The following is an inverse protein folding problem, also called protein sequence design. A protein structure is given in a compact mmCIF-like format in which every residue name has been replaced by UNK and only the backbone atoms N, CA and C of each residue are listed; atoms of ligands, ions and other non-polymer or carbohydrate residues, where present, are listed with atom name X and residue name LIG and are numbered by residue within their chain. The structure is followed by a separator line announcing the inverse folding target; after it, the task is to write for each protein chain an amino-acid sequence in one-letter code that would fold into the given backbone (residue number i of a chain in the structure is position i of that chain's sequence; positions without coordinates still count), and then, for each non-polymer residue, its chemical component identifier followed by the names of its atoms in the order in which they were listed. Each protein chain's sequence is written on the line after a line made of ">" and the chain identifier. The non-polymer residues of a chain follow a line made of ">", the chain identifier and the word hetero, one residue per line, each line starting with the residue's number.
data_IF_729529331873
#
_entry.id   IF_729529331873
#
_cell.length_a   1.000
_cell.length_b   1.000
_cell.length_c   1.000
_cell.angle_alpha   90.00
_cell.angle_beta   90.00
_cell.angle_gamma   90.00
#
_symmetry.space_group_name_H-M   'P 1'
#
loop_
_entity.id
_entity.type
_entity.pdbx_description
1 polymer ?
#
# COMPACT_ATOMS: atom_id res chain seq x y z
N UNK A 1 23.10 19.21 5.69
CA UNK A 1 22.17 19.66 5.53
C UNK A 1 21.11 18.64 5.90
N UNK A 2 20.07 18.63 6.61
CA UNK A 2 19.24 16.95 7.16
C UNK A 2 18.20 17.17 5.40
N UNK A 3 18.53 15.56 4.46
CA UNK A 3 17.83 15.38 3.31
C UNK A 3 16.88 15.43 3.61
N UNK A 4 15.70 15.97 3.39
CA UNK A 4 14.14 15.99 3.48
C UNK A 4 13.51 15.04 3.63
N UNK A 5 12.99 14.00 4.28
CA UNK A 5 12.27 13.14 3.89
C UNK A 5 11.81 12.95 2.37
N UNK A 6 12.29 11.38 2.00
CA UNK A 6 12.09 11.22 0.20
C UNK A 6 10.64 11.53 -0.06
N UNK A 7 11.04 12.45 -0.98
CA UNK A 7 8.89 13.05 -2.05
C UNK A 7 8.13 11.34 -1.92
N UNK A 8 7.03 11.88 -1.96
CA UNK A 8 6.31 10.69 -2.20
C UNK A 8 6.55 10.17 -3.20
N UNK A 9 6.31 8.99 -3.89
CA UNK A 9 6.51 8.57 -5.37
C UNK A 9 5.66 9.39 -6.17
N UNK A 10 4.56 9.82 -5.83
CA UNK A 10 3.34 10.01 -6.72
C UNK A 10 4.08 11.80 -7.27
N UNK A 11 4.91 12.15 -6.30
CA UNK A 11 5.09 13.57 -6.49
C UNK A 11 6.45 13.97 -7.40
N UNK A 12 7.13 12.32 -7.54
CA UNK A 12 8.63 12.24 -8.36
C UNK A 12 8.34 11.84 -10.03
N UNK A 13 7.31 11.77 -10.16
CA UNK A 13 6.31 11.40 -11.42
C UNK A 13 4.96 12.10 -11.89
N UNK A 14 5.34 12.73 -12.80
CA UNK A 14 3.75 13.08 -13.43
C UNK A 14 2.86 11.99 -14.61
N UNK A 15 1.68 12.50 -14.52
CA UNK A 15 0.97 11.78 -15.51
C UNK A 15 0.48 12.47 -16.61
N UNK A 16 0.76 12.59 -17.78
CA UNK A 16 0.05 12.71 -18.55
C UNK A 16 -1.91 12.56 -18.65
N UNK A 17 -2.16 13.68 -19.29
CA UNK A 17 -3.45 13.69 -18.89
C UNK A 17 -4.55 12.56 -20.13
N UNK A 18 -5.41 12.20 -19.60
CA UNK A 18 -6.38 11.51 -20.66
C UNK A 18 -7.14 12.33 -21.76
N UNK A 19 -6.56 12.36 -22.74
CA UNK A 19 -7.54 13.42 -23.38
C UNK A 19 -8.74 13.01 -24.62
N UNK A 20 -7.80 11.77 -25.40
CA UNK A 20 -8.79 11.21 -25.77
C UNK A 20 -8.58 9.36 -25.61
N UNK A 21 -10.09 8.69 -25.99
CA UNK A 21 -9.88 7.43 -26.15
C UNK A 21 -9.20 6.55 -26.74
N UNK A 22 -8.07 7.53 -27.32
CA UNK A 22 -6.38 6.66 -27.93
C UNK A 22 -5.75 6.50 -26.71
N UNK A 23 -5.92 7.19 -25.61
CA UNK A 23 -4.75 7.67 -24.43
C UNK A 23 -5.44 6.37 -23.65
N UNK A 24 -6.48 6.22 -23.91
CA UNK A 24 -6.74 4.67 -22.64
C UNK A 24 -6.43 3.06 -23.23
N UNK A 25 -5.79 2.81 -22.97
CA UNK A 25 -5.05 1.11 -23.74
C UNK A 25 -5.95 -0.09 -23.94
N UNK A 26 -6.48 -0.46 -24.74
CA UNK A 26 -8.02 -1.44 -24.73
C UNK A 26 -7.03 -2.59 -24.15
N UNK A 27 -6.54 -2.70 -23.30
CA UNK A 27 -6.39 -3.63 -22.69
C UNK A 27 -7.28 -3.93 -21.30
N UNK A 28 -7.71 -2.33 -21.24
CA UNK A 28 -8.95 -2.48 -19.94
C UNK A 28 -10.55 -2.73 -20.78
N UNK A 29 -10.50 -2.88 -22.04
CA UNK A 29 -11.72 -3.50 -22.41
C UNK A 29 -12.70 -1.97 -22.64
N UNK A 30 -13.63 -1.99 -22.75
CA UNK A 30 -14.59 -1.34 -23.63
C UNK A 30 -15.83 -1.01 -22.38
N UNK A 31 -15.93 -1.11 -21.05
CA UNK A 31 -17.00 -1.02 -20.05
C UNK A 31 -16.13 -0.30 -18.72
N UNK A 32 -16.33 0.51 -18.61
CA UNK A 32 -15.38 1.31 -16.94
C UNK A 32 -17.22 1.32 -16.07
N UNK A 33 -16.71 1.77 -14.62
CA UNK A 33 -17.78 1.95 -13.90
C UNK A 33 -17.05 3.42 -13.06
N UNK A 34 -17.93 4.13 -12.65
CA UNK A 34 -17.39 4.50 -11.24
C UNK A 34 -17.84 4.51 -10.14
N UNK A 35 -16.79 4.69 -8.88
CA UNK A 35 -17.33 4.29 -7.80
C UNK A 35 -18.96 4.47 -6.84
N UNK A 36 -19.39 4.92 -8.20
CA UNK A 36 -21.09 4.88 -7.46
C UNK A 36 -21.93 4.32 -8.61
N UNK A 37 -21.04 3.88 -9.26
CA UNK A 37 -21.91 2.51 -9.83
C UNK A 37 -22.32 3.39 -11.47
N UNK A 38 -21.73 4.41 -11.95
CA UNK A 38 -22.31 4.97 -13.11
C UNK A 38 -21.86 4.40 -13.58
N UNK A 39 -22.02 3.72 -15.51
CA UNK A 39 -21.19 2.87 -16.68
C UNK A 39 -20.65 4.47 -17.37
N UNK A 40 -19.49 4.27 -17.82
CA UNK A 40 -18.88 4.71 -19.43
C UNK A 40 -18.35 3.45 -20.13
N UNK A 41 -18.76 3.48 -21.54
CA UNK A 41 -18.49 2.85 -22.47
C UNK A 41 -17.08 3.55 -23.54
N UNK A 42 -16.93 2.63 -23.98
CA UNK A 42 -15.30 3.60 -24.48
C UNK A 42 -16.30 4.19 -25.91
N UNK A 43 -15.84 5.46 -26.51
CA UNK A 43 -16.26 5.74 -27.39
C UNK A 43 -17.22 7.13 -26.77
N UNK A 44 -17.84 7.08 -25.81
CA UNK A 44 -18.58 8.00 -25.30
C UNK A 44 -18.00 8.88 -24.23
N UNK A 45 -18.33 9.87 -24.33
CA UNK A 45 -18.04 11.23 -23.60
C UNK A 45 -18.41 10.88 -22.12
N UNK A 46 -17.19 10.99 -20.88
CA UNK A 46 -17.75 10.89 -19.38
C UNK A 46 -19.04 11.74 -18.98
N UNK A 47 -19.76 11.55 -18.17
CA UNK A 47 -20.93 12.22 -17.80
C UNK A 47 -19.96 13.01 -16.03
N UNK A 48 -20.69 13.86 -15.71
CA UNK A 48 -20.21 15.00 -14.61
C UNK A 48 -20.09 13.63 -13.71
N UNK A 49 -21.70 13.07 -13.88
CA UNK A 49 -21.65 12.16 -12.32
C UNK A 49 -20.65 10.61 -12.48
N UNK A 50 -20.15 10.75 -13.48
CA UNK A 50 -18.93 9.67 -13.64
C UNK A 50 -17.52 10.18 -13.18
N UNK A 51 -17.23 11.34 -13.40
CA UNK A 51 -16.11 12.33 -13.23
C UNK A 51 -15.74 12.36 -11.71
N UNK A 52 -17.32 12.64 -11.33
CA UNK A 52 -17.31 12.92 -9.44
C UNK A 52 -16.16 11.91 -8.62
N UNK A 53 -16.71 10.47 -9.07
CA UNK A 53 -15.91 9.35 -8.09
C UNK A 53 -15.04 8.17 -9.36
N UNK A 54 -14.60 8.62 -9.75
CA UNK A 54 -14.02 8.24 -10.89
C UNK A 54 -12.28 7.53 -10.89
N UNK A 55 -12.30 6.08 -11.46
CA UNK A 55 -11.35 5.51 -11.56
C UNK A 55 -10.04 6.11 -11.69
N UNK A 56 -8.94 5.91 -11.28
CA UNK A 56 -7.92 6.86 -11.35
C UNK A 56 -7.11 6.55 -12.65
N UNK A 57 -7.99 5.39 -13.77
CA UNK A 57 -8.11 6.17 -15.54
C UNK A 57 -8.38 7.43 -15.42
N UNK A 58 -9.35 7.73 -15.43
CA UNK A 58 -9.92 8.86 -15.92
C UNK A 58 -9.68 10.22 -15.07
N UNK A 59 -8.63 10.16 -13.71
CA UNK A 59 -8.30 10.85 -12.88
C UNK A 59 -6.83 11.70 -13.16
N UNK A 60 -7.20 12.68 -13.71
CA UNK A 60 -5.55 13.57 -14.24
C UNK A 60 -4.81 13.62 -12.62
N UNK A 61 -4.87 13.68 -11.62
CA UNK A 61 -4.41 14.39 -10.10
C UNK A 61 -3.72 13.09 -9.55
N UNK A 62 -4.12 11.68 -10.22
CA UNK A 62 -4.14 10.16 -9.55
C UNK A 62 -3.05 9.79 -10.35
N UNK A 63 -1.69 8.91 -9.56
CA UNK A 63 -1.14 8.06 -10.37
C UNK A 63 -1.32 6.63 -9.45
N UNK A 64 -1.31 5.34 -10.29
CA UNK A 64 -1.08 4.52 -9.23
C UNK A 64 0.55 4.02 -8.97
N UNK A 65 0.55 4.00 -7.84
CA UNK A 65 2.26 3.76 -7.62
C UNK A 65 2.43 2.37 -7.01
N UNK A 66 3.50 2.04 -8.24
CA UNK A 66 3.32 0.62 -8.05
C UNK A 66 4.89 0.82 -7.26
N UNK A 67 4.70 -0.12 -6.09
CA UNK A 67 6.15 -0.05 -4.63
C UNK A 67 6.49 -1.68 -4.50
N UNK A 68 8.00 -1.61 -3.96
CA UNK A 68 8.11 -3.00 -3.74
C UNK A 68 8.67 -2.03 -2.45
N UNK A 69 8.15 -4.01 -1.86
CA UNK A 69 7.81 -3.88 -0.07
C UNK A 69 9.03 -4.29 0.52
N UNK A 70 9.31 -3.47 1.69
CA UNK A 70 11.17 -3.58 1.70
C UNK A 70 11.10 -5.10 2.94
N UNK A 71 12.45 -5.80 2.74
CA UNK A 71 11.86 -6.75 3.21
C UNK A 71 12.07 -6.89 4.74
N UNK A 72 12.38 -5.71 5.57
CA UNK A 72 12.13 -5.40 6.94
C UNK A 72 10.54 -5.15 6.92
N UNK A 73 10.16 -5.03 6.29
CA UNK A 73 8.42 -4.71 6.68
C UNK A 73 7.60 -6.03 5.83
N UNK A 74 8.01 -6.98 4.82
CA UNK A 74 7.82 -7.96 4.35
C UNK A 74 6.35 -8.67 5.54
N UNK A 75 5.43 -8.83 4.57
CA UNK A 75 4.34 -9.77 5.52
C UNK A 75 3.33 -9.00 6.93
N UNK A 76 3.46 -8.11 6.83
CA UNK A 76 3.29 -6.95 8.23
C UNK A 76 1.66 -6.72 7.44
N UNK A 77 1.40 -6.75 6.17
CA UNK A 77 0.00 -6.40 5.63
C UNK A 77 -1.07 -6.53 6.41
N UNK A 78 -2.38 -6.02 6.81
CA UNK A 78 -3.36 -5.95 7.15
C UNK A 78 -4.13 -7.43 7.47
N UNK A 79 -3.88 -7.78 6.09
CA UNK A 79 -4.38 -9.30 5.42
C UNK A 79 -3.32 -10.55 6.35
N UNK A 80 -2.08 -10.10 6.98
CA UNK A 80 -1.38 -11.18 7.63
C UNK A 80 -1.53 -10.81 8.95
N UNK A 81 -1.66 -9.75 9.44
CA UNK A 81 -1.59 -9.19 10.97
C UNK A 81 -2.40 -9.51 11.51
N UNK A 82 -3.69 -9.32 10.99
CA UNK A 82 -5.28 -9.43 11.19
C UNK A 82 -5.86 -10.54 11.19
N UNK A 83 -7.09 -10.53 12.73
CA UNK A 83 -7.79 -11.56 12.22
C UNK A 83 -8.27 -11.62 11.03
N UNK A 84 -8.96 -12.79 10.64
CA UNK A 84 -10.11 -12.81 9.20
C UNK A 84 -11.10 -12.27 9.19
N UNK A 85 -11.84 -12.10 10.61
CA UNK A 85 -12.59 -11.16 10.86
C UNK A 85 -12.69 -9.50 10.97
N UNK A 86 -11.28 -9.43 11.62
CA UNK A 86 -11.19 -8.10 11.51
C UNK A 86 -10.98 -7.36 10.54
N UNK A 87 -9.99 -8.20 9.49
CA UNK A 87 -9.81 -7.64 8.25
C UNK A 87 -10.84 -7.72 7.26
N UNK A 88 -11.49 -8.94 7.23
CA UNK A 88 -13.04 -8.63 6.48
C UNK A 88 -14.20 -7.62 6.63
N UNK A 89 -13.60 -7.24 8.16
CA UNK A 89 -14.88 -6.16 8.65
C UNK A 89 -14.81 -4.88 7.62
N UNK A 90 -13.00 -4.77 7.71
CA UNK A 90 -12.96 -3.37 6.53
C UNK A 90 -12.93 -3.46 5.52
N UNK A 91 -12.36 -4.65 5.25
CA UNK A 91 -12.73 -5.29 3.67
C UNK A 91 -13.78 -4.69 2.86
N UNK A 92 -14.99 -5.30 3.65
CA UNK A 92 -16.88 -5.25 2.94
C UNK A 92 -16.75 -3.95 2.73
N UNK A 93 -16.58 -3.37 3.95
CA UNK A 93 -17.19 -1.24 3.88
C UNK A 93 -16.23 -0.82 2.78
N UNK A 94 -15.28 -1.19 1.99
CA UNK A 94 -14.48 -0.51 1.27
C UNK A 94 -15.26 -1.14 -0.63
N UNK A 95 -15.08 -2.57 -0.43
CA UNK A 95 -16.05 -3.01 -1.29
C UNK A 95 -17.25 -2.74 -2.13
N UNK A 96 -18.21 -2.56 -0.73
CA UNK A 96 -19.44 -1.70 -0.76
C UNK A 96 -19.51 -0.54 -1.33
N UNK A 97 -19.10 0.06 -0.74
CA UNK A 97 -18.84 2.09 -0.48
C UNK A 97 -18.40 2.05 -2.25
N UNK A 98 -17.33 1.30 -3.12
CA UNK A 98 -17.39 1.48 -4.43
C UNK A 98 -18.19 0.37 -5.02
N UNK A 99 -19.20 0.21 -4.92
CA UNK A 99 -19.99 -0.64 -5.59
C UNK A 99 -19.46 -1.62 -6.51
N UNK A 100 -18.33 -2.91 -5.82
CA UNK A 100 -17.74 -3.49 -6.35
C UNK A 100 -16.70 -3.09 -7.81
N UNK A 101 -16.26 -1.39 -7.86
CA UNK A 101 -15.31 -1.34 -8.59
C UNK A 101 -13.77 -1.21 -8.36
N UNK A 102 -13.21 -1.80 -9.34
CA UNK A 102 -11.53 -1.34 -9.33
C UNK A 102 -11.16 0.23 -9.48
N UNK A 103 -10.87 0.35 -8.11
CA UNK A 103 -10.68 2.13 -8.21
C UNK A 103 -9.41 2.39 -9.18
N UNK A 104 -8.21 1.94 -9.48
CA UNK A 104 -7.38 1.86 -10.65
C UNK A 104 -8.22 1.75 -12.05
N UNK A 105 -8.58 0.85 -12.27
CA UNK A 105 -9.18 0.63 -14.06
C UNK A 105 -10.46 0.73 -14.11
N UNK A 106 -11.53 1.01 -12.93
CA UNK A 106 -12.95 0.79 -13.73
C UNK A 106 -13.67 -0.18 -13.70
N UNK A 107 -12.89 -1.56 -13.98
CA UNK A 107 -13.88 -3.05 -13.96
C UNK A 107 -14.54 -3.00 -12.59
N UNK A 108 -15.68 -3.76 -13.08
CA UNK A 108 -16.74 -3.81 -12.28
C UNK A 108 -16.46 -5.59 -12.05
N UNK A 109 -16.42 -6.04 -10.68
CA UNK A 109 -16.36 -7.64 -10.57
C UNK A 109 -16.52 -7.98 -9.16
N UNK A 110 -17.28 -8.83 -9.33
CA UNK A 110 -17.89 -9.78 -7.59
C UNK A 110 -16.70 -10.41 -6.93
N UNK A 111 -15.34 -10.44 -7.75
CA UNK A 111 -14.42 -10.64 -7.13
C UNK A 111 -13.15 -9.88 -7.24
N UNK A 112 -13.32 -8.98 -5.93
CA UNK A 112 -11.97 -7.81 -5.79
C UNK A 112 -11.22 -8.14 -4.62
N UNK A 113 -9.98 -7.60 -4.66
CA UNK A 113 -9.22 -7.69 -3.58
C UNK A 113 -9.08 -6.24 -3.01
N UNK A 114 -8.93 -5.83 -1.47
CA UNK A 114 -8.53 -4.36 -0.72
C UNK A 114 -7.04 -4.59 -0.88
N UNK A 115 -6.51 -3.35 -1.00
CA UNK A 115 -5.21 -3.58 -0.74
C UNK A 115 -4.82 -1.73 -0.23
N UNK A 116 -3.81 -2.07 0.55
CA UNK A 116 -2.90 -0.68 1.74
C UNK A 116 -2.23 0.32 0.71
N UNK A 117 -2.12 1.44 0.91
CA UNK A 117 -1.64 2.20 0.16
C UNK A 117 -0.78 3.40 1.69
N UNK A 118 0.06 2.98 1.39
CA UNK A 118 1.26 3.41 2.53
C UNK A 118 2.32 4.67 1.87
N UNK A 119 2.47 5.51 2.67
CA UNK A 119 3.85 6.67 2.65
C UNK A 119 4.61 6.16 4.19
N UNK A 120 5.66 6.54 3.60
CA UNK A 120 6.79 6.53 4.10
C UNK A 120 7.48 7.38 4.88
N UNK A 121 7.89 7.58 6.13
CA UNK A 121 9.03 8.20 6.82
C UNK A 121 9.97 7.94 7.14
N UNK A 122 11.16 8.10 6.73
CA UNK A 122 12.50 7.67 6.96
C UNK A 122 12.98 8.25 7.89
N UNK A 123 13.87 7.84 8.81
CA UNK A 123 14.57 8.57 9.88
C UNK A 123 15.65 9.07 9.54
N UNK A 124 16.53 10.19 10.04
CA UNK A 124 17.61 11.36 9.50
C UNK A 124 19.12 9.70 8.91
N UNK A 125 19.52 10.55 7.83
CA UNK A 125 20.75 9.68 7.66
C UNK A 125 22.01 9.16 8.67
N UNK A 126 22.10 10.84 9.17
CA UNK A 126 23.47 10.36 10.71
C UNK A 126 22.26 9.40 11.83
N UNK A 127 21.27 9.40 11.88
CA UNK A 127 20.83 8.09 12.39
C UNK A 127 20.84 6.78 12.00
N UNK A 128 20.38 6.63 10.70
CA UNK A 128 21.22 5.38 10.27
C UNK A 128 22.33 5.05 10.43
N UNK A 129 23.65 5.63 9.87
CA UNK A 129 24.87 5.27 9.87
C UNK A 129 25.06 5.04 11.02
N UNK A 130 24.96 5.99 11.98
CA UNK A 130 25.20 5.79 13.77
C UNK A 130 24.65 4.08 14.11
N UNK A 131 23.13 3.97 13.76
CA UNK A 131 22.83 2.51 14.39
C UNK A 131 23.14 1.79 13.74
N UNK A 132 23.72 1.97 12.53
CA UNK A 132 24.69 0.54 11.55
C UNK A 132 25.84 0.48 11.77
N UNK A 133 26.90 1.49 12.62
CA UNK A 133 27.96 1.43 13.26
C UNK A 133 27.93 0.92 14.59
N UNK A 134 26.85 0.94 15.31
CA UNK A 134 26.16 -0.13 16.83
C UNK A 134 25.94 -1.18 16.45
N UNK A 135 25.69 -2.11 15.09
CA UNK A 135 25.10 -2.94 14.84
C UNK A 135 23.43 -2.91 15.09
N UNK A 136 22.81 -2.02 15.11
CA UNK A 136 21.53 -2.27 14.82
C UNK A 136 20.94 -1.57 13.78
N UNK A 137 19.56 -1.45 13.95
CA UNK A 137 17.78 -1.17 13.30
C UNK A 137 17.88 0.21 13.71
N UNK A 138 17.67 1.65 13.15
CA UNK A 138 16.76 2.59 13.20
C UNK A 138 15.41 2.46 12.47
N UNK A 139 14.08 3.14 13.21
CA UNK A 139 13.09 2.60 12.98
C UNK A 139 12.66 4.01 11.96
N UNK A 140 11.80 3.40 10.77
CA UNK A 140 11.29 4.51 10.23
C UNK A 140 9.62 4.21 10.68
N UNK A 141 8.81 4.91 10.07
CA UNK A 141 7.47 5.37 10.12
C UNK A 141 6.76 4.59 8.47
N UNK A 142 6.24 3.43 8.47
CA UNK A 142 5.08 3.09 7.25
C UNK A 142 3.70 3.70 7.73
N UNK A 143 3.33 4.83 6.98
CA UNK A 143 1.81 5.03 7.74
C UNK A 143 1.16 4.57 6.33
N UNK A 144 -0.33 3.95 7.20
CA UNK A 144 -1.35 3.45 6.04
C UNK A 144 -2.13 4.85 5.92
N UNK A 145 -2.19 5.51 4.53
CA UNK A 145 -2.99 6.18 3.99
C UNK A 145 -4.46 6.32 3.64
N UNK A 146 -4.71 4.93 2.89
CA UNK A 146 -6.03 4.67 2.67
C UNK A 146 -6.09 2.89 2.13
N UNK A 147 -7.10 2.62 2.10
CA UNK A 147 -7.41 0.71 1.39
C UNK A 147 -8.29 1.36 0.54
N UNK A 148 -7.83 0.33 -0.78
CA UNK A 148 -8.17 0.44 -2.33
C UNK A 148 -8.65 -0.32 -2.79
N UNK A 149 -10.23 -0.81 -3.06
CA UNK A 149 -10.44 -1.89 -3.87
C UNK A 149 -10.21 -1.81 -5.49
N UNK A 150 -9.33 -3.19 -5.72
CA UNK A 150 -8.21 -3.28 -6.65
C UNK A 150 -9.06 -4.80 -7.45
N UNK A 151 -8.91 -4.89 -8.82
CA UNK A 151 -8.97 -5.97 -9.28
C UNK A 151 -7.71 -6.92 -9.55
N UNK A 152 -7.57 -7.95 -9.32
CA UNK A 152 -6.00 -9.05 -9.35
C UNK A 152 -5.29 -8.20 -10.33
N UNK A 153 -5.43 -7.69 -11.37
CA UNK A 153 -4.21 -7.39 -12.72
C UNK A 153 -4.06 -6.19 -11.83
N UNK A 154 -4.71 -5.06 -11.81
CA UNK A 154 -4.15 -4.18 -11.00
C UNK A 154 -3.38 -4.50 -9.52
N UNK A 155 -4.25 -5.20 -9.13
CA UNK A 155 -3.55 -5.11 -7.27
C UNK A 155 -2.04 -5.46 -7.41
N UNK A 156 -1.53 -6.55 -8.46
CA UNK A 156 -0.19 -7.25 -8.74
C UNK A 156 0.76 -6.11 -9.22
N UNK A 157 0.49 -4.61 -9.35
CA UNK A 157 0.66 -3.74 -10.08
C UNK A 157 1.64 -2.90 -8.82
N UNK A 158 1.20 -3.66 -7.40
CA UNK A 158 1.35 -2.78 -6.12
C UNK A 158 2.41 -3.53 -5.27
N UNK A 159 2.86 -5.50 -6.20
CA UNK A 159 3.55 -6.28 -5.54
C UNK A 159 4.79 -6.38 -6.56
N UNK A 160 5.48 -5.41 -7.17
CA UNK A 160 6.00 -5.64 -7.73
C UNK A 160 7.50 -6.90 -7.62
N UNK A 161 7.90 -6.92 -6.50
CA UNK A 161 9.03 -8.08 -6.24
C UNK A 161 8.31 -9.47 -6.40
N UNK A 162 7.18 -9.55 -6.34
CA UNK A 162 6.14 -10.52 -6.12
C UNK A 162 5.71 -11.03 -7.43
N UNK A 163 5.37 -9.86 -8.35
CA UNK A 163 5.42 -10.22 -9.80
C UNK A 163 6.29 -10.98 -10.51
N UNK A 164 7.71 -10.33 -10.20
CA UNK A 164 8.63 -10.50 -10.72
C UNK A 164 9.22 -12.10 -10.07
N UNK A 165 9.00 -12.42 -9.09
CA UNK A 165 9.15 -13.78 -8.67
C UNK A 165 7.82 -14.67 -9.59
N UNK A 166 6.98 -14.14 -9.60
CA UNK A 166 6.28 -15.43 -10.51
C UNK A 166 6.39 -15.49 -12.04
N UNK A 167 7.52 -14.60 -12.30
CA UNK A 167 7.49 -14.06 -14.00
C UNK A 167 6.50 -13.36 -14.57
N UNK A 168 5.71 -12.69 -13.68
CA UNK A 168 4.49 -11.65 -14.47
C UNK A 168 5.11 -10.17 -14.14
N UNK A 169 6.53 -9.72 -14.15
CA UNK A 169 6.76 -8.53 -14.07
C UNK A 169 6.78 -7.62 -15.39
N UNK A 170 7.27 -8.31 -16.41
CA UNK A 170 6.84 -7.70 -18.02
C UNK A 170 5.39 -7.28 -17.76
N UNK A 171 4.42 -8.19 -17.82
CA UNK A 171 2.84 -7.89 -17.72
C UNK A 171 2.47 -6.78 -16.73
N UNK A 172 3.24 -6.94 -15.47
CA UNK A 172 2.74 -5.69 -14.46
C UNK A 172 3.06 -4.85 -14.95
N UNK A 173 4.32 -4.76 -15.08
CA UNK A 173 4.89 -3.15 -15.43
C UNK A 173 4.40 -2.60 -16.94
N UNK A 174 4.26 -3.69 -18.09
CA UNK A 174 2.90 -2.64 -18.89
C UNK A 174 1.77 -2.17 -18.40
N UNK A 175 1.17 -2.90 -17.75
CA UNK A 175 -0.31 -2.62 -16.80
C UNK A 175 -0.28 -1.37 -16.57
N UNK A 176 1.13 -0.87 -15.23
CA UNK A 176 1.23 0.51 -14.74
C UNK A 176 1.54 1.14 -15.89
N UNK A 177 2.34 1.11 -16.24
CA UNK A 177 2.29 2.44 -17.65
C UNK A 177 0.86 2.54 -18.41
N UNK A 178 0.09 1.39 -18.99
CA UNK A 178 -0.73 2.03 -19.17
C UNK A 178 -1.76 2.47 -18.21
N UNK A 179 -2.03 2.34 -17.43
CA UNK A 179 -2.59 2.88 -15.87
C UNK A 179 -2.68 4.20 -15.74
N UNK A 180 -1.02 4.70 -15.97
CA UNK A 180 -0.69 5.79 -15.51
C UNK A 180 -0.61 6.57 -17.12
N UNK A 181 -1.09 6.21 -18.24
CA UNK A 181 -0.52 6.88 -19.63
C UNK A 181 1.33 7.33 -19.47
N UNK A 182 1.92 6.13 -19.73
CA UNK A 182 3.43 6.22 -19.30
C UNK A 182 3.34 5.91 -20.83
N UNK A 183 5.13 6.99 -21.37
CA UNK A 183 5.69 6.22 -22.08
C UNK A 183 6.64 5.20 -21.67
N UNK A 184 7.13 4.62 -22.35
CA UNK A 184 8.24 3.52 -22.21
C UNK A 184 9.38 4.23 -21.39
N UNK A 185 9.98 5.65 -21.59
CA UNK A 185 11.23 5.96 -20.53
C UNK A 185 10.62 6.31 -19.16
N UNK A 186 9.16 6.48 -19.36
CA UNK A 186 8.94 7.01 -18.07
C UNK A 186 8.86 5.42 -17.08
N UNK A 187 8.12 5.08 -17.59
CA UNK A 187 7.56 3.54 -16.74
C UNK A 187 9.27 2.91 -16.75
N UNK A 188 10.57 3.35 -17.09
CA UNK A 188 12.01 2.57 -16.87
C UNK A 188 12.39 3.79 -16.03
N UNK A 189 12.22 4.76 -15.56
CA UNK A 189 12.78 5.96 -14.63
C UNK A 189 12.20 5.33 -13.42
N UNK A 190 10.88 5.46 -13.76
CA UNK A 190 9.52 4.87 -12.03
C UNK A 190 10.62 2.95 -11.95
N UNK A 191 10.77 2.11 -12.15
CA UNK A 191 11.40 1.39 -11.81
C UNK A 191 12.74 1.28 -11.27
N UNK A 192 13.02 2.17 -11.56
CA UNK A 192 14.87 2.57 -11.28
C UNK A 192 14.65 3.63 -9.79
N UNK A 193 13.67 4.27 -9.57
CA UNK A 193 13.46 5.00 -8.65
C UNK A 193 12.56 4.29 -7.87
N UNK A 194 11.54 3.41 -7.93
CA UNK A 194 11.23 2.29 -7.03
C UNK A 194 12.21 1.07 -6.77
N UNK A 195 13.05 0.96 -7.34
CA UNK A 195 14.64 0.19 -7.18
C UNK A 195 15.21 0.67 -6.09
N UNK A 196 15.96 2.07 -6.19
CA UNK A 196 16.59 2.86 -5.45
C UNK A 196 15.88 3.16 -3.87
N UNK A 197 14.98 2.92 -4.20
CA UNK A 197 14.07 3.63 -2.76
C UNK A 197 13.76 2.54 -2.11
N UNK A 198 13.64 0.92 -2.59
CA UNK A 198 13.47 -0.06 -2.00
C UNK A 198 15.03 -0.46 -1.33
N UNK A 199 16.10 -0.54 -2.27
CA UNK A 199 17.16 -0.41 -1.25
C UNK A 199 17.52 0.45 0.02
N UNK A 200 17.08 1.60 0.29
CA UNK A 200 17.46 2.53 1.28
C UNK A 200 16.36 1.99 2.14
N UNK A 201 14.96 1.42 1.76
CA UNK A 201 14.24 1.14 2.58
C UNK A 201 14.35 -0.29 3.32
N UNK A 202 15.42 -0.87 3.04
CA UNK A 202 15.80 -2.66 3.36
C UNK A 202 16.79 -2.05 4.64
N UNK A 203 17.41 -0.94 4.38
CA UNK A 203 18.79 -0.38 5.32
C UNK A 203 18.01 0.32 7.16
N UNK A 204 16.84 0.03 7.23
CA UNK A 204 16.12 0.57 8.11
C UNK A 204 15.03 -0.49 8.48
N UNK A 205 14.57 -0.27 9.81
CA UNK A 205 13.13 -1.37 10.62
C UNK A 205 11.68 -0.25 10.05
N UNK A 206 10.46 -1.02 10.01
CA UNK A 206 9.48 -0.13 9.55
C UNK A 206 8.63 -0.54 10.85
N UNK A 207 7.57 0.74 11.87
CA UNK A 207 6.82 1.00 12.45
C UNK A 207 5.54 1.13 11.63
N UNK A 208 4.35 0.76 11.90
CA UNK A 208 3.23 0.85 11.01
C UNK A 208 1.96 1.60 11.98
N UNK A 209 2.13 2.72 11.28
CA UNK A 209 1.04 3.99 11.54
C UNK A 209 -0.47 3.72 11.00
N UNK A 210 -1.61 3.57 11.85
CA UNK A 210 -2.79 3.32 11.54
C UNK A 210 -3.42 4.60 12.00
N UNK A 211 -3.14 5.94 12.19
CA UNK A 211 -3.84 6.86 12.63
C UNK A 211 -5.23 7.33 11.55
N UNK A 212 -4.67 6.91 10.22
CA UNK A 212 -6.25 7.16 9.70
C UNK A 212 -7.25 6.16 8.62
N UNK A 213 -6.60 4.84 9.87
CA UNK A 213 -7.79 3.92 10.07
C UNK A 213 -8.64 3.81 11.15
N UNK A 214 -10.20 3.52 10.92
CA UNK A 214 -11.20 3.74 11.48
C UNK A 214 -11.72 2.40 11.41
N UNK A 215 -10.98 1.37 12.55
CA UNK A 215 -11.57 0.34 12.36
C UNK A 215 -13.42 -0.02 13.85
N UNK A 216 -14.41 -0.14 12.61
CA UNK A 216 -15.79 -0.29 13.63
C UNK A 216 -15.83 -0.87 14.85
N UNK A 217 -15.07 -2.07 15.35
CA UNK A 217 -14.97 -2.63 16.48
C UNK A 217 -14.39 -1.73 17.22
N UNK A 218 -13.86 -0.87 16.82
CA UNK A 218 -12.94 0.24 18.20
C UNK A 218 -11.37 -0.12 18.40
N UNK A 219 -11.06 -1.03 17.45
CA UNK A 219 -9.65 -1.35 17.27
C UNK A 219 -8.90 -2.57 16.53
N UNK A 220 -7.73 -2.86 16.29
CA UNK A 220 -7.33 -4.08 15.33
C UNK A 220 -7.17 -5.75 15.66
N UNK A 221 -8.17 -6.43 15.59
CA UNK A 221 -7.53 -7.75 16.44
C UNK A 221 -6.18 -8.61 15.53
N UNK A 222 -5.14 -8.91 16.47
CA UNK A 222 -4.24 -9.53 15.93
C UNK A 222 -4.25 -10.83 16.06
N UNK A 223 -3.98 -11.88 14.47
CA UNK A 223 -4.07 -13.04 14.55
C UNK A 223 -2.87 -13.43 15.65
N UNK A 224 -3.17 -14.97 15.25
CA UNK A 224 -1.81 -15.80 16.19
C UNK A 224 -0.60 -16.20 15.33
N UNK A 225 -0.12 -15.33 14.05
CA UNK A 225 1.10 -15.64 13.59
C UNK A 225 1.74 -14.84 14.30
N UNK A 226 1.26 -13.41 15.03
CA UNK A 226 2.17 -12.69 15.82
C UNK A 226 2.17 -12.81 17.28
N UNK A 227 2.87 -12.43 17.86
CA UNK A 227 3.18 -12.11 18.98
C UNK A 227 4.17 -11.43 19.44
N UNK A 228 4.07 -10.92 21.09
CA UNK A 228 4.64 -10.04 21.72
C UNK A 228 6.50 -10.45 21.42
N UNK A 229 7.69 -9.43 21.05
CA UNK A 229 9.32 -9.88 21.90
C UNK A 229 9.09 -10.12 22.73
N UNK A 230 10.21 -11.54 23.49
CA UNK A 230 10.50 -11.62 24.63
C UNK A 230 11.00 -10.42 25.20
N UNK A 231 10.23 -9.79 26.64
CA UNK A 231 10.75 -8.44 27.26
C UNK A 231 10.47 -7.09 26.56
N UNK A 232 9.26 -7.12 25.70
CA UNK A 232 8.70 -6.14 25.06
C UNK A 232 7.62 -5.84 25.06
N UNK A 233 6.78 -4.71 26.05
CA UNK A 233 5.43 -4.50 25.56
C UNK A 233 5.04 -3.87 23.93
N UNK A 234 6.29 -3.68 23.18
CA UNK A 234 5.56 -3.10 22.09
C UNK A 234 5.71 -3.90 20.91
N UNK A 235 6.82 -4.17 20.27
CA UNK A 235 7.57 -5.06 19.58
C UNK A 235 6.95 -6.63 19.34
N UNK A 236 6.07 -6.43 17.97
CA UNK A 236 5.73 -7.17 17.60
C UNK A 236 6.62 -8.30 17.17
N UNK A 237 6.83 -9.97 17.03
CA UNK A 237 7.27 -10.94 15.88
C UNK A 237 6.59 -11.63 15.38
N UNK A 238 6.42 -12.39 14.42
CA UNK A 238 6.24 -14.26 14.36
C UNK A 238 6.56 -15.21 14.66
N UNK A 239 5.55 -15.69 15.12
CA UNK A 239 5.56 -16.77 16.22
C UNK A 239 6.54 -17.95 14.99
N UNK A 240 6.39 -17.89 14.06
CA UNK A 240 7.23 -18.76 13.31
C UNK A 240 8.23 -18.41 12.16
N UNK A 241 9.59 -18.47 12.71
CA UNK A 241 10.95 -17.92 11.79
C UNK A 241 10.53 -18.60 10.63
N UNK A 242 10.84 -17.27 9.44
CA UNK A 242 10.80 -17.45 8.46
C UNK A 242 11.69 -16.25 7.79
N UNK A 243 11.86 -16.33 6.30
CA UNK A 243 12.69 -15.02 5.57
C UNK A 243 12.63 -13.66 6.26
N UNK A 244 12.87 -13.04 6.82
CA UNK A 244 12.51 -11.80 6.60
C UNK A 244 11.24 -11.41 7.54
N UNK A 245 12.18 -12.28 8.79
CA UNK A 245 10.87 -12.09 10.22
C UNK A 245 11.71 -10.67 10.83
N UNK A 246 11.48 -9.48 10.67
CA UNK A 246 11.31 -8.09 10.93
C UNK A 246 10.72 -7.53 12.11
N UNK A 247 10.74 -7.36 13.18
CA UNK A 247 9.78 -6.90 14.29
C UNK A 247 9.16 -5.47 13.65
N UNK A 248 8.03 -5.72 14.58
CA UNK A 248 7.19 -4.22 14.01
C UNK A 248 6.32 -3.90 15.09
N UNK A 249 5.83 -2.49 15.35
CA UNK A 249 5.17 -1.90 16.27
C UNK A 249 4.05 -1.27 15.71
N UNK A 250 2.69 -1.56 16.39
CA UNK A 250 1.14 -0.62 15.94
C UNK A 250 1.45 0.21 16.55
N UNK A 251 1.33 1.71 15.87
CA UNK A 251 1.31 3.12 16.29
C UNK A 251 -0.18 3.47 15.95
N UNK A 252 -0.93 4.44 17.09
CA UNK A 252 -1.81 5.23 16.64
C UNK A 252 -2.95 4.20 16.82
N UNK A 253 -2.88 2.94 16.94
CA UNK A 253 -4.41 2.46 16.88
C UNK A 253 -4.34 1.68 18.62
N UNK A 254 -5.53 1.30 18.98
CA UNK A 254 -6.06 0.44 20.02
C UNK A 254 -5.94 -1.34 18.92
N UNK A 255 -5.31 -1.87 20.02
CA UNK A 255 -5.62 -3.57 19.64
C UNK A 255 -5.13 -4.26 20.18
N UNK A 256 -5.87 -5.53 19.88
CA UNK A 256 -5.04 -6.74 21.04
C UNK A 256 -5.39 -7.93 20.29
N UNK A 257 -4.89 -9.55 20.51
CA UNK A 257 -4.29 -9.99 20.18
C UNK A 257 -6.12 -11.14 20.57
N UNK A 258 -6.32 -12.20 19.38
CA UNK A 258 -7.45 -12.47 19.35
C UNK A 258 -8.02 -13.55 20.74
N UNK A 259 -6.79 -13.47 21.27
CA UNK A 259 -7.40 -14.30 22.81
C UNK A 259 -7.51 -13.47 24.24
N UNK A 260 -7.35 -12.16 23.86
CA UNK A 260 -7.28 -11.02 24.53
C UNK A 260 -8.67 -11.06 24.98
N UNK A 261 -9.19 -9.99 26.10
CA UNK A 261 -10.62 -9.81 26.15
C UNK A 261 -10.58 -7.78 26.39
N UNK A 262 -8.98 -7.63 27.08
CA UNK A 262 -8.60 -6.10 27.20
C UNK A 262 -8.09 -5.10 25.39
N UNK A 263 -8.36 -4.30 25.47
CA UNK A 263 -7.70 -3.57 24.07
C UNK A 263 -6.59 -3.05 24.91
N UNK A 264 -5.10 -2.88 24.27
CA UNK A 264 -4.45 -2.24 24.58
C UNK A 264 -4.76 -0.64 23.71
N UNK A 265 -4.08 0.18 24.72
CA UNK A 265 -4.24 1.85 23.91
C UNK A 265 -3.14 1.57 23.42
N UNK A 266 -3.88 2.62 22.33
CA UNK A 266 -2.81 3.58 21.45
C UNK A 266 -1.09 3.89 21.48
N UNK A 267 -0.55 2.99 21.14
CA UNK A 267 0.91 3.69 21.47
C UNK A 267 0.97 4.88 20.44
N UNK A 268 1.59 5.84 21.38
CA UNK A 268 2.20 6.98 20.70
C UNK A 268 3.07 6.75 19.85
N UNK A 269 3.37 7.77 18.63
CA UNK A 269 5.22 7.51 17.97
C UNK A 269 5.99 7.62 19.11
N UNK A 270 6.92 6.70 19.30
CA UNK A 270 8.19 6.50 20.09
C UNK A 270 9.02 7.06 18.93
N UNK A 271 9.73 8.56 20.17
CA UNK A 271 10.70 9.20 19.55
C UNK A 271 12.31 8.14 20.13
N UNK A 272 12.67 8.08 18.55
CA UNK A 272 14.21 7.57 18.67
C UNK A 272 13.75 5.61 18.85
N UNK A 273 12.94 4.93 18.29
CA UNK A 273 13.20 3.26 18.41
C UNK A 273 14.12 3.02 17.86
N UNK A 274 14.81 2.62 18.20
CA UNK A 274 16.31 1.37 17.97
C UNK A 274 15.45 -0.07 17.75
N UNK A 275 16.09 -0.91 17.44
CA UNK A 275 15.58 -2.70 16.99
C UNK A 275 17.15 -3.38 17.36
#
# INVERSE_FOLDING_TARGET
>A
MPMSSPLPLSSLISRPPVRSWDDVHPMFGDAFFSFDGVPLFRGDQPSDAFMQRCPVLFDDEKIVCGDLIPETSWGASLANLLTARSWETVRELILERNHLVCQCCGVQRTSLDVHELWSYAFPDQDEIDRCHDGGCYVMGVQKLENLISVCSACHLCFHLGFANSCGRGKQTLARLRALNNWSVDEIFRYEQLVYDRWHAANEIGWQLDFTRLVHPDGGLEVNGQWELMPGSDLFLQRTRSGLNDFPTVLLNTTWCFRHETEWRAPNPFPENSHL
#
